data_IF_719697856182
#
_entry.id   IF_719697856182
#
_cell.length_a   1.000
_cell.length_b   1.000
_cell.length_c   1.000
_cell.angle_alpha   90.00
_cell.angle_beta   90.00
_cell.angle_gamma   90.00
#
_symmetry.space_group_name_H-M   'P 1'
#
loop_
_entity.id
_entity.type
_entity.pdbx_description
1 polymer ?
#
# COMPACT_ATOMS: atom_id res chain seq x y z
N UNK A 1 30.63 -41.59 2.56
CA UNK A 1 29.20 -40.74 2.76
C UNK A 1 29.31 -39.79 3.52
N UNK A 2 28.74 -38.58 2.76
CA UNK A 2 28.68 -37.40 3.70
C UNK A 2 26.76 -37.52 4.17
N UNK A 3 26.33 -37.95 5.59
CA UNK A 3 25.17 -37.99 5.97
C UNK A 3 24.86 -36.44 5.65
N UNK A 4 23.87 -36.18 4.92
CA UNK A 4 23.19 -34.91 4.99
C UNK A 4 22.31 -35.06 5.65
N UNK A 5 22.48 -34.83 7.10
CA UNK A 5 20.95 -33.84 8.33
C UNK A 5 20.36 -33.07 7.67
N UNK A 6 18.90 -33.83 7.62
CA UNK A 6 18.12 -33.00 7.52
C UNK A 6 17.80 -31.37 8.35
N UNK A 7 17.75 -30.05 8.51
CA UNK A 7 17.65 -29.28 9.89
C UNK A 7 16.04 -29.49 9.94
N UNK A 8 16.15 -29.77 11.84
CA UNK A 8 15.03 -29.63 12.23
C UNK A 8 14.64 -28.48 12.34
N UNK A 9 13.51 -27.97 12.02
CA UNK A 9 12.85 -26.89 12.10
C UNK A 9 11.93 -26.59 13.82
N UNK A 10 13.17 -26.34 14.50
CA UNK A 10 12.30 -25.82 15.94
C UNK A 10 11.14 -24.73 15.64
N UNK A 11 9.54 -25.16 15.63
CA UNK A 11 8.76 -24.29 15.59
C UNK A 11 8.47 -22.96 16.84
N UNK A 12 9.34 -23.72 18.28
CA UNK A 12 9.14 -22.41 19.28
C UNK A 12 10.45 -21.24 19.05
N UNK A 13 11.10 -21.58 18.23
CA UNK A 13 12.21 -20.37 17.83
C UNK A 13 11.80 -19.33 16.25
N UNK A 14 10.25 -19.80 16.51
CA UNK A 14 9.64 -18.84 15.18
C UNK A 14 10.25 -17.23 16.43
N UNK A 15 11.43 -17.11 15.92
CA UNK A 15 11.84 -15.25 16.37
C UNK A 15 10.51 -14.58 15.67
N UNK A 16 9.54 -14.39 16.12
CA UNK A 16 8.39 -13.81 16.26
C UNK A 16 8.59 -12.18 16.16
N UNK A 17 9.40 -11.88 15.00
CA UNK A 17 10.08 -10.65 14.06
C UNK A 17 9.03 -9.26 14.90
N UNK A 18 9.09 -9.10 15.49
CA UNK A 18 8.12 -7.94 15.99
C UNK A 18 8.25 -6.52 15.42
N UNK A 19 9.45 -6.73 14.40
CA UNK A 19 9.94 -5.83 13.21
C UNK A 19 8.95 -5.83 12.11
N UNK A 20 8.71 -6.88 11.89
CA UNK A 20 7.88 -7.21 10.73
C UNK A 20 6.35 -6.26 11.15
N UNK A 21 5.74 -6.26 12.52
CA UNK A 21 4.26 -5.92 12.24
C UNK A 21 4.13 -4.10 12.42
N UNK A 22 5.47 -3.14 12.12
CA UNK A 22 5.38 -2.06 12.05
C UNK A 22 4.76 -2.15 10.28
N UNK A 23 4.86 -3.10 9.23
CA UNK A 23 5.37 -3.38 7.76
C UNK A 23 3.99 -2.88 7.70
N UNK A 24 2.73 -3.19 8.31
CA UNK A 24 1.41 -3.95 8.71
C UNK A 24 0.79 -2.38 9.05
N UNK A 25 1.24 -1.58 9.92
CA UNK A 25 1.05 -0.26 10.40
C UNK A 25 1.28 0.92 9.08
N UNK A 26 2.25 0.99 8.74
CA UNK A 26 2.64 1.87 7.72
C UNK A 26 1.75 1.44 6.67
N UNK A 27 1.22 0.16 5.96
CA UNK A 27 0.51 -0.24 4.84
C UNK A 27 -1.16 0.29 4.97
N UNK A 28 -1.53 0.14 6.34
CA UNK A 28 -2.71 0.50 7.27
C UNK A 28 -2.78 2.04 7.28
N UNK A 29 -2.10 2.78 7.24
CA UNK A 29 -2.04 4.11 7.00
C UNK A 29 -1.80 4.75 5.69
N UNK A 30 -1.34 3.99 4.72
CA UNK A 30 -0.90 4.57 3.33
C UNK A 30 -2.32 4.01 3.03
N UNK A 31 -3.13 3.02 3.09
CA UNK A 31 -4.93 2.85 2.62
C UNK A 31 -5.57 3.79 3.08
N UNK A 32 -5.75 4.12 4.53
CA UNK A 32 -6.11 5.17 5.17
C UNK A 32 -6.11 6.62 4.16
N UNK A 33 -5.06 7.09 4.50
CA UNK A 33 -4.63 8.35 3.95
C UNK A 33 -5.08 8.17 1.92
N UNK A 34 -4.82 7.29 1.07
CA UNK A 34 -5.45 6.99 -0.25
C UNK A 34 -6.80 6.69 -0.43
N UNK A 35 -7.55 6.30 0.50
CA UNK A 35 -9.15 6.01 0.60
C UNK A 35 -9.90 7.51 0.78
N UNK A 36 -9.11 8.21 1.83
CA UNK A 36 -9.81 9.10 2.55
C UNK A 36 -9.75 10.36 1.15
N UNK A 37 -8.64 10.06 0.88
CA UNK A 37 -8.02 11.36 -0.17
C UNK A 37 -8.74 11.36 -1.75
N UNK A 38 -9.25 9.70 -2.10
CA UNK A 38 -10.15 8.91 -3.29
C UNK A 38 -11.12 9.54 -2.95
N UNK A 39 -12.10 9.25 -2.05
CA UNK A 39 -13.79 9.76 -1.68
C UNK A 39 -13.28 11.77 -1.50
N UNK A 40 -12.60 12.07 -0.93
CA UNK A 40 -13.24 13.95 -1.25
C UNK A 40 -13.03 14.01 -2.37
N UNK A 41 -12.01 13.59 -3.43
CA UNK A 41 -11.77 13.85 -5.03
C UNK A 41 -13.30 13.50 -5.13
N UNK A 42 -13.53 12.64 -5.61
CA UNK A 42 -14.56 11.82 -6.17
C UNK A 42 -16.13 12.33 -5.70
N UNK A 43 -16.43 13.11 -4.09
CA UNK A 43 -17.29 14.38 -3.78
C UNK A 43 -16.81 15.84 -4.25
N UNK A 44 -15.37 15.88 -4.28
CA UNK A 44 -15.87 17.07 -5.01
C UNK A 44 -15.55 17.78 -6.51
N UNK A 45 -15.63 16.25 -7.43
CA UNK A 45 -16.07 16.09 -8.72
C UNK A 45 -17.50 16.46 -8.80
N UNK A 46 -18.12 15.40 -8.40
CA UNK A 46 -19.67 15.63 -7.68
C UNK A 46 -20.22 16.32 -7.67
N UNK A 47 -20.00 17.55 -6.72
CA UNK A 47 -20.17 18.75 -6.64
C UNK A 47 -20.05 19.86 -7.77
N UNK A 48 -18.89 19.73 -8.61
CA UNK A 48 -18.32 20.69 -9.57
C UNK A 48 -19.30 19.75 -10.57
N UNK A 49 -20.14 19.23 -10.48
CA UNK A 49 -21.21 19.11 -11.79
C UNK A 49 -20.08 17.99 -13.00
N UNK A 50 -19.35 17.11 -12.83
CA UNK A 50 -18.60 16.31 -13.29
C UNK A 50 -19.18 15.05 -12.83
N UNK A 51 -19.49 14.01 -13.74
CA UNK A 51 -19.68 12.63 -13.30
C UNK A 51 -19.04 11.27 -11.93
N UNK A 52 -17.63 11.70 -12.23
CA UNK A 52 -16.68 11.08 -11.07
C UNK A 52 -15.12 11.97 -11.94
N UNK A 53 -14.51 11.17 -10.18
CA UNK A 53 -13.13 11.07 -10.43
C UNK A 53 -12.66 10.38 -11.20
N UNK A 54 -11.58 10.52 -12.31
CA UNK A 54 -10.52 9.80 -13.02
C UNK A 54 -9.07 10.16 -12.53
N UNK A 55 -8.04 9.60 -12.77
CA UNK A 55 -6.34 9.88 -12.73
C UNK A 55 -6.04 8.82 -12.99
N UNK A 56 -4.93 9.37 -13.60
CA UNK A 56 -3.28 8.32 -13.66
C UNK A 56 -2.35 8.87 -12.78
N UNK A 57 -1.62 7.66 -12.35
CA UNK A 57 -0.06 7.94 -11.86
C UNK A 57 1.03 7.32 -12.59
N UNK A 58 2.35 8.03 -12.74
CA UNK A 58 3.40 7.91 -13.25
C UNK A 58 4.24 8.21 -12.46
N UNK A 59 5.23 7.23 -12.26
CA UNK A 59 6.87 7.50 -11.29
C UNK A 59 7.59 7.81 -12.45
N UNK A 60 7.90 9.02 -12.04
CA UNK A 60 8.93 10.00 -12.89
C UNK A 60 10.13 9.73 -11.84
N UNK A 61 11.61 9.99 -12.20
CA UNK A 61 12.90 10.02 -12.22
C UNK A 61 13.05 10.50 -10.50
N UNK A 62 12.55 11.26 -9.90
CA UNK A 62 12.25 11.89 -8.65
C UNK A 62 10.98 11.73 -7.42
N UNK A 63 9.70 11.22 -7.95
CA UNK A 63 9.18 10.81 -7.19
C UNK A 63 7.30 10.56 -7.74
N UNK A 64 6.32 10.59 -7.63
CA UNK A 64 5.25 10.38 -8.14
C UNK A 64 4.66 11.56 -8.38
N UNK A 65 4.05 11.53 -10.32
CA UNK A 65 2.99 12.01 -10.50
C UNK A 65 1.74 11.79 -10.53
N UNK A 66 1.08 12.64 -10.39
CA UNK A 66 -0.23 12.53 -10.15
C UNK A 66 -1.37 13.07 -10.78
N UNK A 67 -2.17 13.02 -11.77
CA UNK A 67 -3.09 13.87 -12.41
C UNK A 67 -4.26 13.30 -12.15
N UNK A 68 -4.90 14.58 -12.02
CA UNK A 68 -6.36 14.30 -11.91
C UNK A 68 -7.33 15.25 -12.82
N UNK A 69 -8.53 14.28 -12.90
CA UNK A 69 -9.66 14.63 -13.63
C UNK A 69 -10.77 14.13 -13.20
N UNK A 70 -11.55 15.00 -13.23
CA UNK A 70 -13.22 14.88 -13.45
C UNK A 70 -13.64 15.35 -14.51
N UNK A 71 -14.60 13.68 -15.20
CA UNK A 71 -15.48 13.62 -16.26
C UNK A 71 -16.77 13.39 -15.63
#
# INVERSE_FOLDING_TARGET
MKNYVCPTIDCNLIEKTEDEAWVLVFMAALLAVGTTWFIGMSVWCLNNGYKGFTGNYELVEWGLKVNFECK
#
